data_IF_191938112393
#
_entry.id   IF_191938112393
#
_cell.length_a   1.000
_cell.length_b   1.000
_cell.length_c   1.000
_cell.angle_alpha   90.00
_cell.angle_beta   90.00
_cell.angle_gamma   90.00
#
_symmetry.space_group_name_H-M   'P 1'
#
loop_
_entity.id
_entity.type
_entity.pdbx_description
1 polymer ?
#
# COMPACT_ATOMS: atom_id res chain seq x y z
N UNK A 1 -15.49 9.68 21.23
CA UNK A 1 -15.90 11.04 21.24
C UNK A 1 -17.16 11.78 21.35
N UNK A 2 -17.65 12.44 22.40
CA UNK A 2 -18.04 13.17 22.85
C UNK A 2 -18.74 13.89 22.21
N UNK A 3 -20.46 13.72 21.08
CA UNK A 3 -20.80 14.58 20.01
C UNK A 3 -20.93 15.85 19.96
N UNK A 4 -20.02 16.77 20.62
CA UNK A 4 -20.51 18.16 20.63
C UNK A 4 -18.94 18.95 20.96
N UNK A 5 -17.57 18.60 20.44
CA UNK A 5 -17.00 19.54 20.78
C UNK A 5 -16.04 19.85 19.88
N UNK A 6 -15.83 20.76 19.18
CA UNK A 6 -14.65 20.88 17.96
C UNK A 6 -12.96 20.84 18.58
N UNK A 7 -12.01 20.10 17.97
CA UNK A 7 -11.15 19.80 17.92
C UNK A 7 -10.04 20.15 16.37
N UNK A 8 -9.19 20.56 17.09
CA UNK A 8 -7.91 21.29 15.49
C UNK A 8 -7.62 19.77 15.00
N UNK A 9 -7.98 19.76 13.62
CA UNK A 9 -7.20 19.15 12.74
C UNK A 9 -5.93 19.65 11.56
N UNK A 10 -5.21 19.24 11.28
CA UNK A 10 -4.38 19.70 10.64
C UNK A 10 -4.70 20.55 9.54
N UNK A 11 -5.50 20.68 8.60
CA UNK A 11 -6.52 21.70 7.23
C UNK A 11 -7.87 21.17 7.55
N UNK A 12 -8.66 22.33 7.57
CA UNK A 12 -9.89 22.58 7.61
C UNK A 12 -10.40 23.39 6.32
N UNK A 13 -9.49 23.42 5.46
CA UNK A 13 -9.80 24.48 4.48
C UNK A 13 -10.95 23.67 2.94
N UNK A 14 -9.95 24.26 1.84
CA UNK A 14 -9.74 22.90 0.48
C UNK A 14 -9.62 21.66 0.35
N UNK A 15 -8.05 21.72 1.12
CA UNK A 15 -7.72 20.60 1.53
C UNK A 15 -8.28 20.37 3.15
N UNK A 16 -8.77 18.96 3.52
CA UNK A 16 -9.03 18.62 4.74
C UNK A 16 -8.75 17.25 5.22
N UNK A 17 -8.13 17.28 6.33
CA UNK A 17 -7.53 16.06 6.97
C UNK A 17 -8.18 15.29 8.39
N UNK A 18 -8.83 15.07 8.42
CA UNK A 18 -9.71 13.67 9.39
C UNK A 18 -8.98 12.95 10.36
N UNK A 19 -8.41 13.02 11.42
CA UNK A 19 -8.22 11.94 12.72
C UNK A 19 -9.09 12.66 13.86
N UNK A 20 -9.78 11.33 14.11
CA UNK A 20 -10.26 11.69 15.71
C UNK A 20 -9.98 11.46 16.29
N UNK A 21 -9.34 12.16 17.74
CA UNK A 21 -8.94 12.23 18.67
C UNK A 21 -9.71 10.65 19.56
N UNK A 22 -8.57 9.69 20.26
CA UNK A 22 -8.76 8.55 21.02
C UNK A 22 -9.58 8.73 22.73
N UNK A 23 -10.70 8.16 22.65
CA UNK A 23 -10.50 8.07 24.39
C UNK A 23 -9.34 8.01 24.96
N UNK A 24 -8.83 8.68 26.05
CA UNK A 24 -7.84 8.95 26.78
C UNK A 24 -6.47 9.66 26.39
N UNK A 25 -6.51 9.82 25.07
CA UNK A 25 -5.52 11.13 24.13
C UNK A 25 -5.48 11.97 24.97
N UNK A 26 -4.45 12.48 24.98
CA UNK A 26 -3.77 13.37 26.28
C UNK A 26 -3.80 14.56 25.41
N UNK A 27 -4.32 16.00 25.54
CA UNK A 27 -4.76 16.96 24.71
C UNK A 27 -4.62 18.16 25.43
N UNK A 28 -4.31 19.48 24.76
CA UNK A 28 -4.72 21.03 25.36
C UNK A 28 -5.97 21.43 25.12
N UNK A 29 -6.75 21.95 26.13
CA UNK A 29 -8.01 23.08 25.89
C UNK A 29 -7.81 24.35 25.39
N UNK A 30 -8.01 24.62 24.64
CA UNK A 30 -8.12 26.37 24.26
C UNK A 30 -8.94 27.03 24.44
N UNK A 31 -9.60 27.68 25.51
CA UNK A 31 -10.45 28.66 25.87
C UNK A 31 -10.15 30.06 25.42
N UNK A 32 -11.23 30.55 24.96
CA UNK A 32 -11.05 31.83 24.46
C UNK A 32 -11.51 32.96 25.45
N UNK A 33 -10.80 33.92 26.00
CA UNK A 33 -11.48 35.05 27.36
C UNK A 33 -11.77 33.61 28.39
N UNK A 34 -11.18 32.41 28.56
CA UNK A 34 -11.45 31.97 29.57
C UNK A 34 -12.85 30.85 30.01
N UNK A 35 -13.79 31.35 28.57
CA UNK A 35 -15.13 30.45 28.40
C UNK A 35 -14.70 29.14 27.77
N UNK A 36 -15.25 28.11 28.61
CA UNK A 36 -15.11 26.97 28.27
C UNK A 36 -15.65 26.02 27.48
N UNK A 37 -17.54 26.96 26.95
CA UNK A 37 -18.30 26.33 26.15
C UNK A 37 -17.72 27.06 24.71
N UNK A 38 -17.07 27.67 24.53
CA UNK A 38 -16.47 28.32 23.13
C UNK A 38 -15.29 27.11 22.88
N UNK A 39 -14.41 26.76 23.96
CA UNK A 39 -12.95 26.12 23.99
C UNK A 39 -13.03 25.11 23.02
N UNK A 40 -11.87 24.74 22.53
CA UNK A 40 -11.60 23.81 21.22
C UNK A 40 -10.42 22.73 21.55
N UNK A 41 -10.46 21.72 21.68
CA UNK A 41 -9.65 20.67 22.16
C UNK A 41 -8.01 20.19 20.69
N UNK A 42 -6.56 20.82 21.48
CA UNK A 42 -5.87 20.42 20.38
C UNK A 42 -5.14 19.21 20.81
N UNK A 43 -5.49 18.41 19.98
CA UNK A 43 -4.54 17.40 19.88
C UNK A 43 -3.05 17.15 19.15
N UNK A 44 -1.98 16.81 19.97
CA UNK A 44 -2.10 15.42 20.65
C UNK A 44 -0.69 15.51 21.23
N UNK A 45 -0.49 14.84 22.85
CA UNK A 45 0.45 15.40 23.36
C UNK A 45 0.74 14.17 23.82
N UNK A 46 2.32 13.11 24.19
CA UNK A 46 2.34 11.44 24.00
C UNK A 46 1.78 11.33 25.55
N UNK A 47 2.16 10.46 25.91
CA UNK A 47 1.76 9.84 27.66
C UNK A 47 2.58 8.22 27.78
N UNK A 48 2.36 8.67 29.18
CA UNK A 48 2.65 6.57 29.58
C UNK A 48 1.64 5.68 28.70
N UNK A 49 0.53 6.51 28.61
CA UNK A 49 -0.39 5.50 28.30
C UNK A 49 -0.32 5.43 26.37
N UNK A 50 -0.18 6.38 25.96
CA UNK A 50 0.26 6.65 24.58
C UNK A 50 1.40 7.31 24.08
N UNK A 51 2.61 6.42 24.09
CA UNK A 51 4.17 6.83 24.02
C UNK A 51 4.07 7.25 22.62
N UNK A 52 5.60 7.67 22.10
CA UNK A 52 5.87 7.91 20.74
C UNK A 52 5.86 6.64 19.93
N UNK A 53 5.49 6.86 19.19
CA UNK A 53 5.68 4.90 18.15
C UNK A 53 7.01 4.86 17.47
N UNK A 54 7.72 5.86 17.74
CA UNK A 54 9.30 5.64 17.19
C UNK A 54 10.00 6.63 17.92
N UNK A 55 11.90 6.87 17.98
CA UNK A 55 12.59 7.13 18.67
C UNK A 55 13.46 7.90 17.71
N UNK A 56 13.04 7.91 16.10
CA UNK A 56 13.75 8.23 15.53
C UNK A 56 13.43 9.71 14.82
N UNK A 57 15.20 10.54 15.10
CA UNK A 57 15.38 11.79 14.94
C UNK A 57 14.24 12.71 13.66
N UNK A 58 14.23 11.90 12.74
CA UNK A 58 14.29 12.43 11.15
C UNK A 58 13.29 11.29 10.59
N UNK A 59 12.85 10.61 11.35
CA UNK A 59 11.52 9.74 10.80
C UNK A 59 10.29 10.65 10.84
N UNK A 60 9.30 9.77 10.01
CA UNK A 60 7.98 10.26 10.32
C UNK A 60 7.25 9.28 10.40
N UNK A 61 6.72 8.75 11.40
CA UNK A 61 5.91 7.56 11.55
C UNK A 61 4.25 7.70 11.79
N UNK A 62 3.44 6.95 11.38
CA UNK A 62 1.92 6.68 11.63
C UNK A 62 1.84 4.96 11.82
N UNK A 63 1.33 4.98 13.07
CA UNK A 63 1.17 3.74 13.36
C UNK A 63 -0.40 3.70 13.98
N UNK A 64 -1.27 2.56 13.65
CA UNK A 64 -2.67 2.42 13.38
C UNK A 64 -2.77 1.30 15.12
N UNK A 65 -4.04 1.17 15.82
CA UNK A 65 -4.35 0.07 16.63
C UNK A 65 -4.73 -1.30 16.30
N UNK A 66 -4.46 -1.28 14.69
CA UNK A 66 -4.43 -2.90 14.22
C UNK A 66 -3.75 -3.35 13.85
N UNK A 67 -2.43 -2.47 14.05
CA UNK A 67 -0.61 -2.77 13.67
C UNK A 67 -0.13 -1.83 12.04
N UNK A 68 -1.37 -2.00 11.27
CA UNK A 68 -1.08 -1.09 10.89
C UNK A 68 -0.19 0.81 10.91
N UNK A 69 0.97 0.28 9.62
CA UNK A 69 2.56 1.17 9.84
C UNK A 69 2.55 2.05 8.78
N UNK A 70 2.70 3.03 8.75
CA UNK A 70 2.99 4.00 7.60
C UNK A 70 4.16 4.76 8.24
N UNK A 71 5.46 4.59 7.37
CA UNK A 71 6.68 5.31 7.61
C UNK A 71 7.81 5.56 6.81
N UNK A 72 8.19 6.89 7.08
CA UNK A 72 9.28 7.79 6.27
C UNK A 72 11.18 7.68 6.63
N UNK A 73 12.15 6.85 6.55
CA UNK A 73 13.32 7.22 7.77
C UNK A 73 14.13 7.74 6.44
N UNK A 74 14.67 8.79 6.25
CA UNK A 74 15.78 9.64 5.34
C UNK A 74 16.30 8.74 5.55
N UNK A 75 17.52 8.27 6.75
CA UNK A 75 18.22 7.81 6.92
C UNK A 75 18.85 6.84 5.85
N UNK A 76 17.86 6.02 5.80
CA UNK A 76 17.61 4.90 4.84
C UNK A 76 17.22 5.37 3.40
N UNK A 77 16.33 6.22 3.63
CA UNK A 77 15.45 6.61 2.19
C UNK A 77 14.25 5.46 1.48
N UNK A 78 13.72 4.98 3.09
CA UNK A 78 13.00 4.28 2.86
C UNK A 78 11.70 4.64 3.45
N UNK A 79 10.48 4.39 2.36
CA UNK A 79 8.87 4.33 2.67
C UNK A 79 8.68 2.65 3.12
N UNK A 80 7.80 2.96 4.47
CA UNK A 80 8.09 1.04 4.74
C UNK A 80 6.12 1.26 5.17
N UNK A 81 5.30 0.44 4.51
CA UNK A 81 4.02 0.21 4.61
C UNK A 81 3.83 -1.25 5.39
N UNK A 82 3.39 -1.50 6.39
CA UNK A 82 3.43 -2.64 6.91
C UNK A 82 2.20 -2.99 7.70
N UNK A 83 1.83 -4.42 7.96
CA UNK A 83 0.67 -4.73 8.70
C UNK A 83 -0.58 -4.31 8.11
N UNK A 84 -0.92 -4.08 7.26
CA UNK A 84 -2.23 -3.79 6.38
C UNK A 84 -3.06 -4.90 5.64
N UNK A 85 -4.25 -5.18 5.59
CA UNK A 85 -4.93 -6.00 5.50
C UNK A 85 -4.68 -6.01 3.18
N UNK A 86 -5.05 -4.73 3.36
CA UNK A 86 -5.09 -4.56 1.65
C UNK A 86 -4.51 -3.08 0.79
N UNK A 87 -4.23 -3.08 0.13
CA UNK A 87 -3.68 -1.70 -0.38
C UNK A 87 -4.31 -1.46 -2.17
N UNK A 88 -5.28 -0.40 -1.89
CA UNK A 88 -5.66 0.08 -3.78
C UNK A 88 -5.60 1.36 -3.73
N UNK A 89 -5.13 1.33 -4.77
CA UNK A 89 -4.27 2.57 -5.58
C UNK A 89 -5.04 2.66 -6.39
N UNK A 90 -5.96 4.00 -6.65
CA UNK A 90 -6.85 4.38 -8.04
C UNK A 90 -6.38 5.40 -8.52
N UNK A 91 -5.87 5.46 -9.73
CA UNK A 91 -5.56 6.69 -10.87
C UNK A 91 -6.56 6.82 -12.43
N UNK A 92 -7.00 7.25 -12.14
CA UNK A 92 -7.99 8.34 -13.54
C UNK A 92 -7.04 7.80 -14.94
N UNK A 93 -5.65 8.39 -14.66
CA UNK A 93 -5.12 8.32 -16.12
C UNK A 93 -3.81 7.12 -16.12
N UNK A 94 -2.99 7.24 -15.05
CA UNK A 94 -1.84 6.69 -15.16
C UNK A 94 -1.34 6.15 -13.87
N UNK A 95 -0.55 4.85 -13.50
CA UNK A 95 0.30 4.72 -12.17
C UNK A 95 1.91 4.18 -12.95
N UNK A 96 2.65 4.73 -12.60
CA UNK A 96 3.66 4.56 -13.09
C UNK A 96 4.84 3.73 -11.84
N UNK A 97 5.69 2.80 -12.17
CA UNK A 97 6.62 2.34 -11.09
C UNK A 97 8.01 2.39 -11.63
N UNK A 98 8.89 3.28 -11.34
CA UNK A 98 10.18 3.05 -11.83
C UNK A 98 10.92 2.55 -10.82
N UNK A 99 12.00 1.52 -10.99
CA UNK A 99 12.82 0.98 -9.89
C UNK A 99 13.67 0.29 -10.50
N UNK A 100 15.15 0.21 -9.78
CA UNK A 100 15.94 -0.45 -10.61
C UNK A 100 15.76 -2.09 -10.37
N UNK A 101 15.06 -2.57 -9.69
CA UNK A 101 14.49 -3.85 -9.02
C UNK A 101 12.77 -3.49 -9.07
N UNK A 102 12.03 -4.49 -9.84
CA UNK A 102 10.27 -4.64 -9.32
C UNK A 102 10.03 -5.96 -8.32
N UNK A 103 9.63 -6.22 -7.60
CA UNK A 103 9.65 -7.42 -7.08
C UNK A 103 8.29 -7.55 -6.14
N UNK A 104 7.66 -8.80 -7.06
CA UNK A 104 6.35 -9.09 -6.60
C UNK A 104 6.25 -10.36 -5.84
N UNK A 105 5.91 -10.43 -4.81
CA UNK A 105 5.58 -12.13 -4.06
C UNK A 105 4.17 -11.93 -3.75
N UNK A 106 3.28 -12.50 -4.13
CA UNK A 106 1.93 -13.11 -4.32
C UNK A 106 2.02 -14.79 -4.96
N UNK A 107 0.59 -15.34 -4.28
CA UNK A 107 0.49 -16.60 -4.51
C UNK A 107 -0.44 -16.18 -6.04
N UNK A 108 -1.02 -14.92 -6.20
CA UNK A 108 -1.47 -14.98 -7.39
C UNK A 108 -1.58 -13.72 -7.94
N UNK A 109 -1.05 -13.58 -9.03
CA UNK A 109 -1.22 -12.17 -9.86
C UNK A 109 -1.88 -11.80 -10.86
N UNK A 110 -3.25 -10.79 -10.96
CA UNK A 110 -4.33 -10.74 -12.11
C UNK A 110 -3.71 -9.67 -12.31
N UNK A 111 -3.28 -9.30 -13.90
CA UNK A 111 -3.74 -8.47 -14.75
C UNK A 111 -4.54 -8.43 -15.96
N UNK A 112 -5.59 -7.21 -15.59
CA UNK A 112 -6.54 -7.41 -17.17
C UNK A 112 -6.54 -6.16 -18.09
N UNK A 113 -5.43 -6.47 -18.64
CA UNK A 113 -5.07 -5.56 -19.13
C UNK A 113 -4.01 -5.77 -20.41
N UNK A 114 -4.17 -5.44 -21.58
CA UNK A 114 -3.07 -5.81 -22.19
C UNK A 114 -1.76 -5.72 -21.84
N UNK A 115 -0.39 -6.63 -21.70
CA UNK A 115 0.97 -6.45 -21.25
C UNK A 115 1.77 -6.30 -22.46
N UNK A 116 2.71 -5.39 -22.33
CA UNK A 116 3.96 -5.49 -23.22
C UNK A 116 5.29 -5.87 -22.32
N UNK A 117 5.76 -6.53 -22.53
CA UNK A 117 6.58 -7.04 -22.13
C UNK A 117 7.96 -6.87 -22.82
N UNK A 118 9.11 -6.01 -22.22
CA UNK A 118 10.56 -5.52 -23.13
C UNK A 118 11.55 -6.76 -22.52
N UNK A 119 12.23 -7.55 -23.06
CA UNK A 119 13.33 -7.69 -22.85
C UNK A 119 12.98 -9.65 -21.79
N UNK A 120 14.23 -10.44 -21.91
CA UNK A 120 13.57 -11.62 -21.56
C UNK A 120 12.32 -12.16 -20.38
N UNK A 121 11.56 -13.31 -21.14
CA UNK A 121 10.71 -13.82 -19.73
C UNK A 121 11.27 -15.28 -19.13
N UNK A 122 11.60 -15.36 -17.44
CA UNK A 122 12.04 -16.87 -17.72
C UNK A 122 10.50 -17.20 -16.85
N UNK A 123 9.88 -18.17 -16.98
CA UNK A 123 8.92 -18.46 -16.39
C UNK A 123 9.20 -20.20 -15.70
N UNK A 124 8.90 -20.53 -14.89
CA UNK A 124 8.82 -21.97 -14.10
C UNK A 124 7.50 -22.14 -12.88
N UNK A 125 7.80 -23.47 -12.09
CA UNK A 125 6.85 -24.26 -11.23
C UNK A 125 5.57 -24.12 -11.84
N UNK A 126 5.37 -24.57 -12.68
CA UNK A 126 4.09 -24.40 -13.58
C UNK A 126 3.91 -24.70 -15.57
N UNK A 127 2.65 -24.64 -15.49
CA UNK A 127 2.86 -24.88 -17.04
C UNK A 127 2.38 -23.69 -17.59
N UNK A 128 3.08 -22.92 -18.90
CA UNK A 128 2.08 -21.63 -19.20
C UNK A 128 1.17 -22.07 -19.94
N UNK A 129 -0.05 -21.55 -19.66
CA UNK A 129 -1.50 -21.86 -20.88
C UNK A 129 -1.69 -20.44 -21.39
N UNK A 130 -1.96 -20.60 -23.10
CA UNK A 130 -2.60 -19.69 -23.18
C UNK A 130 -3.99 -19.70 -23.98
N UNK A 131 -4.86 -19.65 -23.89
CA UNK A 131 -6.64 -20.12 -24.19
C UNK A 131 -6.19 -21.47 -24.44
N UNK A 132 -5.76 -22.36 -23.57
CA UNK A 132 -6.26 -23.89 -22.75
C UNK A 132 -5.16 -24.25 -23.27
N UNK A 133 -4.31 -24.08 -23.83
CA UNK A 133 -3.15 -24.41 -24.88
C UNK A 133 -1.61 -24.26 -23.88
N UNK A 134 -1.29 -25.37 -23.61
CA UNK A 134 0.35 -25.44 -22.89
C UNK A 134 1.21 -25.48 -23.73
N UNK A 135 2.07 -24.49 -23.65
CA UNK A 135 2.97 -24.12 -24.70
C UNK A 135 4.02 -25.08 -24.92
N UNK A 136 4.41 -25.54 -23.66
CA UNK A 136 5.35 -26.43 -24.03
C UNK A 136 5.45 -27.87 -24.11
N UNK A 137 4.04 -28.31 -23.94
CA UNK A 137 3.47 -29.53 -24.19
C UNK A 137 2.03 -29.79 -25.34
N UNK A 138 2.16 -28.41 -26.07
CA UNK A 138 0.61 -28.54 -27.42
C UNK A 138 1.10 -29.54 -28.37
N UNK A 139 0.41 -30.07 -28.82
CA UNK A 139 0.54 -31.45 -29.71
C UNK A 139 -0.21 -30.38 -31.00
N UNK A 140 -0.42 -31.34 -32.22
CA UNK A 140 -0.91 -30.51 -33.57
C UNK A 140 -1.69 -32.00 -34.16
N UNK A 141 -3.10 -31.94 -34.18
CA UNK A 141 -4.04 -32.67 -34.98
C UNK A 141 -3.80 -32.83 -36.03
N UNK A 142 -4.72 -33.72 -37.15
CA UNK A 142 -4.92 -33.38 -38.51
C UNK A 142 -3.71 -33.90 -39.56
N UNK A 143 -2.58 -34.50 -38.57
CA UNK A 143 -1.25 -35.02 -39.37
C UNK A 143 -0.47 -36.46 -38.85
N UNK A 144 -0.31 -37.34 -40.02
CA UNK A 144 -0.18 -38.44 -39.49
C UNK A 144 1.25 -38.15 -38.41
N UNK A 145 1.24 -38.78 -37.27
CA UNK A 145 2.86 -38.86 -36.12
C UNK A 145 3.80 -39.57 -37.08
N UNK A 146 4.79 -39.09 -37.78
CA UNK A 146 6.36 -39.89 -38.38
C UNK A 146 6.83 -40.17 -36.77
N UNK A 147 7.78 -41.20 -37.11
CA UNK A 147 8.90 -42.54 -36.36
C UNK A 147 9.62 -41.31 -35.72
N UNK A 148 10.14 -40.21 -36.04
CA UNK A 148 11.06 -38.98 -35.98
C UNK A 148 10.76 -37.85 -35.21
N UNK A 149 12.25 -37.89 -34.82
CA UNK A 149 11.41 -36.02 -33.99
C UNK A 149 12.35 -35.29 -35.21
N UNK A 150 11.43 -34.32 -35.28
CA UNK A 150 11.51 -33.12 -36.76
C UNK A 150 12.48 -32.42 -35.79
N UNK A 151 12.99 -31.19 -36.57
CA UNK A 151 14.01 -30.37 -35.89
C UNK A 151 12.99 -29.17 -34.77
N UNK A 152 14.25 -28.52 -33.79
CA UNK A 152 13.71 -27.96 -33.11
C UNK A 152 12.33 -26.49 -33.87
N UNK A 153 11.94 -26.02 -33.21
CA UNK A 153 10.59 -24.61 -33.56
C UNK A 153 11.89 -23.66 -34.13
N UNK A 154 11.74 -22.90 -35.29
CA UNK A 154 12.67 -22.11 -35.81
C UNK A 154 11.92 -20.47 -35.39
#
# INVERSE_FOLDING_TARGET
APTGSNWRTLRAGTARTWSTPSEGEQVVLLSLGGNLETAFVLPAIYSNQFAPPSDSVDGCVTEYPDGGWFEYEPATGRWHVRGIKSMVIEAADNITLNSGEFVVEADRTRINSEVVINGGVTQGGGAMSSNGIVVDAHQHTGVLKGGDTTGGPV
#
